data_IF_494780780398
#
_entry.id   IF_494780780398
#
_cell.length_a   1.000
_cell.length_b   1.000
_cell.length_c   1.000
_cell.angle_alpha   90.00
_cell.angle_beta   90.00
_cell.angle_gamma   90.00
#
_symmetry.space_group_name_H-M   'P 1'
#
loop_
_entity.id
_entity.type
_entity.pdbx_description
1 polymer ?
#
# COMPACT_ATOMS: atom_id res chain seq x y z
N UNK A 1 -8.00 7.74 -20.21
CA UNK A 1 -8.09 8.15 -18.40
C UNK A 1 -6.65 8.33 -19.16
N UNK A 2 -6.39 9.60 -17.90
CA UNK A 2 -4.91 9.74 -17.90
C UNK A 2 -4.20 8.07 -17.35
N UNK A 3 -3.04 8.38 -18.29
CA UNK A 3 -2.13 6.84 -18.31
C UNK A 3 -1.24 6.56 -17.03
N UNK A 4 -1.74 7.39 -15.78
CA UNK A 4 -1.25 7.16 -14.73
C UNK A 4 -0.90 5.57 -13.93
N UNK A 5 0.25 5.29 -13.96
CA UNK A 5 1.11 3.63 -13.29
C UNK A 5 -0.08 3.43 -11.89
N UNK A 6 -0.25 2.67 -11.44
CA UNK A 6 -1.27 2.28 -10.11
C UNK A 6 -0.03 2.67 -8.93
N UNK A 7 0.24 3.93 -8.03
CA UNK A 7 0.59 4.20 -7.72
C UNK A 7 0.66 2.89 -5.85
N UNK A 8 2.06 3.18 -5.81
CA UNK A 8 1.95 1.82 -4.33
C UNK A 8 1.40 2.19 -3.40
N UNK A 9 1.24 1.77 -2.43
CA UNK A 9 0.36 2.72 -0.96
C UNK A 9 1.89 2.73 -0.10
N UNK A 10 2.99 2.14 -0.52
CA UNK A 10 4.15 2.55 0.34
C UNK A 10 4.57 3.62 0.20
N UNK A 11 4.47 3.95 -1.45
CA UNK A 11 4.96 5.75 -2.00
C UNK A 11 3.57 6.62 -1.26
N UNK A 12 2.64 6.59 -1.18
CA UNK A 12 1.60 7.41 -0.38
C UNK A 12 2.30 7.45 0.92
N UNK A 13 2.38 6.70 1.93
CA UNK A 13 2.98 6.15 3.38
C UNK A 13 4.05 7.21 3.07
N UNK A 14 5.07 7.67 2.33
CA UNK A 14 5.98 8.37 2.15
C UNK A 14 5.91 9.88 2.21
N UNK A 15 5.16 10.00 1.14
CA UNK A 15 4.61 11.58 0.91
C UNK A 15 3.80 11.84 1.39
N UNK A 16 2.70 11.27 1.67
CA UNK A 16 1.38 12.00 2.13
C UNK A 16 1.58 11.73 3.84
N UNK A 17 2.25 11.08 4.82
CA UNK A 17 2.49 10.94 5.71
C UNK A 17 4.02 10.93 6.34
N UNK A 18 4.58 10.12 5.95
CA UNK A 18 6.05 10.53 6.51
C UNK A 18 6.95 11.71 6.43
N UNK A 19 6.98 12.22 4.93
CA UNK A 19 7.87 13.52 4.76
C UNK A 19 6.91 14.57 5.20
N UNK A 20 5.41 14.97 5.55
CA UNK A 20 4.95 16.22 5.57
C UNK A 20 4.96 15.84 7.21
N UNK A 21 4.97 15.05 7.86
CA UNK A 21 5.15 15.14 9.31
C UNK A 21 6.09 15.24 9.69
N UNK A 22 7.11 15.08 8.98
CA UNK A 22 8.62 15.04 9.21
C UNK A 22 9.16 13.78 10.28
N UNK A 23 8.68 12.49 9.96
CA UNK A 23 9.09 11.09 10.83
C UNK A 23 9.88 10.46 9.88
N UNK A 24 11.17 10.10 10.35
CA UNK A 24 11.99 9.25 9.68
C UNK A 24 11.28 7.64 9.39
N UNK A 25 11.39 6.68 8.32
CA UNK A 25 11.41 5.45 8.17
C UNK A 25 11.87 4.69 9.73
N UNK A 26 12.62 5.10 10.16
CA UNK A 26 13.13 4.33 11.62
C UNK A 26 12.12 4.71 12.58
N UNK A 27 11.89 5.85 12.33
CA UNK A 27 10.82 6.39 13.82
C UNK A 27 9.41 5.42 13.49
N UNK A 28 9.05 5.73 12.52
CA UNK A 28 7.95 4.57 12.47
C UNK A 28 7.86 3.55 12.52
N UNK A 29 8.89 2.56 12.44
CA UNK A 29 9.29 1.37 12.22
C UNK A 29 9.47 1.17 13.79
N UNK A 30 9.81 1.67 14.51
CA UNK A 30 9.93 1.80 15.66
C UNK A 30 9.05 1.78 16.81
N UNK A 31 7.54 2.84 16.03
CA UNK A 31 6.56 3.17 16.78
C UNK A 31 5.33 1.80 16.40
N UNK A 32 5.83 1.29 15.57
CA UNK A 32 4.83 -0.29 15.05
C UNK A 32 5.32 -1.21 15.38
N UNK A 33 6.49 -1.14 16.34
CA UNK A 33 6.97 -2.40 16.65
C UNK A 33 7.91 -3.94 15.18
N UNK A 34 8.46 -2.79 13.97
CA UNK A 34 8.61 -3.96 12.95
C UNK A 34 10.39 -3.65 12.65
N UNK A 35 10.86 -4.24 11.81
CA UNK A 35 12.15 -4.10 11.72
C UNK A 35 12.11 -2.87 10.42
N UNK A 36 13.06 -1.91 10.21
CA UNK A 36 13.17 -0.73 9.82
C UNK A 36 13.43 -1.13 8.31
N UNK A 37 14.12 -2.02 7.75
CA UNK A 37 13.51 -2.78 6.69
C UNK A 37 12.96 -3.26 6.09
N UNK A 38 11.59 -3.37 6.75
CA UNK A 38 10.04 -4.00 6.53
C UNK A 38 9.70 -2.34 5.83
N UNK A 39 9.93 -1.48 6.49
CA UNK A 39 9.10 0.04 5.94
C UNK A 39 9.93 0.64 4.61
N UNK A 40 11.43 0.18 4.97
CA UNK A 40 12.23 0.80 3.53
C UNK A 40 11.57 -0.12 2.40
N UNK A 41 11.44 -1.41 2.23
CA UNK A 41 11.09 -1.97 1.21
C UNK A 41 9.62 -1.79 0.77
N UNK A 42 8.88 -1.35 1.92
CA UNK A 42 7.34 -0.69 1.84
C UNK A 42 7.35 0.39 1.17
N UNK A 43 8.05 1.73 1.22
CA UNK A 43 8.16 2.79 1.01
C UNK A 43 8.67 2.87 -0.61
N UNK A 44 9.67 1.86 -0.90
CA UNK A 44 10.10 1.83 -2.39
C UNK A 44 9.63 0.71 -3.22
N UNK A 45 8.10 0.25 -2.98
CA UNK A 45 7.34 -0.94 -3.66
C UNK A 45 7.62 -2.16 -4.01
N UNK A 46 8.70 -2.39 -2.92
CA UNK A 46 9.46 -3.99 -2.84
C UNK A 46 8.70 -4.43 -2.34
N UNK A 47 7.87 -4.34 -1.30
CA UNK A 47 7.11 -5.20 -0.35
C UNK A 47 5.29 -4.52 -0.46
N UNK A 48 4.36 -5.10 -0.36
CA UNK A 48 3.14 -5.19 -0.27
C UNK A 48 2.90 -4.89 1.51
N UNK A 49 2.64 -3.70 1.81
CA UNK A 49 1.29 -3.55 3.50
C UNK A 49 0.53 -4.79 3.43
N UNK A 50 1.29 -5.68 4.75
CA UNK A 50 0.23 -6.67 5.13
C UNK A 50 -0.94 -6.14 5.71
N UNK A 51 -2.12 -6.94 6.04
CA UNK A 51 -3.43 -6.69 6.94
C UNK A 51 -2.77 -6.07 8.34
N UNK A 52 -1.44 -7.12 9.09
CA UNK A 52 -0.57 -7.01 10.10
C UNK A 52 0.20 -5.25 10.20
N UNK A 53 0.69 -5.78 9.29
CA UNK A 53 1.45 -3.60 8.57
C UNK A 53 0.42 -2.65 8.98
N UNK A 54 -0.80 -2.80 8.44
CA UNK A 54 -1.59 -2.20 7.81
C UNK A 54 -2.02 -1.76 9.31
N UNK A 55 -2.66 -2.49 9.96
CA UNK A 55 -3.25 -2.19 11.02
C UNK A 55 -2.28 -1.70 12.25
N UNK A 56 -1.06 -1.66 12.74
CA UNK A 56 -0.20 -1.00 13.13
C UNK A 56 0.16 0.48 12.96
N UNK A 57 0.14 0.89 11.33
CA UNK A 57 0.40 1.71 10.49
C UNK A 57 -0.62 2.75 11.12
N UNK A 58 -2.43 2.19 10.86
CA UNK A 58 -3.63 2.86 11.05
C UNK A 58 -3.43 3.43 12.82
N UNK A 59 -3.10 2.24 13.35
CA UNK A 59 -2.78 2.49 14.94
C UNK A 59 -1.98 3.69 15.09
N UNK A 60 -0.88 3.70 14.68
CA UNK A 60 0.18 4.82 15.09
C UNK A 60 0.27 6.11 14.20
N UNK A 61 -1.00 6.16 13.21
CA UNK A 61 -0.92 7.55 12.45
C UNK A 61 -2.34 7.59 12.74
N UNK A 62 -3.29 7.19 13.65
CA UNK A 62 -4.62 7.92 13.83
C UNK A 62 -5.33 7.75 12.81
N UNK A 63 -5.25 6.77 11.82
CA UNK A 63 -6.19 6.25 10.47
C UNK A 63 -7.02 5.10 10.71
N UNK A 64 -8.11 5.25 10.34
CA UNK A 64 -8.93 3.48 10.28
C UNK A 64 -8.45 2.46 10.28
N UNK A 65 -8.47 1.29 10.82
CA UNK A 65 -7.87 0.11 10.50
C UNK A 65 -7.94 -0.84 9.10
N UNK A 66 -9.34 -0.09 8.45
CA UNK A 66 -8.87 -0.47 6.62
C UNK A 66 -8.19 0.35 5.80
N UNK A 67 -7.85 1.93 5.89
CA UNK A 67 -6.74 2.74 5.15
C UNK A 67 -6.09 1.74 4.57
N UNK A 68 -4.78 1.45 5.06
CA UNK A 68 -3.76 0.96 4.15
C UNK A 68 -4.82 -0.69 3.64
N UNK A 69 -5.22 -0.97 4.20
CA UNK A 69 -5.75 -2.45 4.17
C UNK A 69 -6.33 -2.26 2.52
N UNK A 70 -7.73 -1.70 2.17
CA UNK A 70 -7.82 -0.83 1.24
C UNK A 70 -7.33 -0.83 0.27
N UNK A 71 -6.30 0.19 0.22
CA UNK A 71 -5.15 1.34 -0.48
C UNK A 71 -4.31 0.06 -1.30
N UNK A 72 -4.08 -1.14 -0.20
CA UNK A 72 -3.18 -2.52 -0.98
C UNK A 72 -4.33 -3.42 -1.86
N UNK A 73 -4.89 -3.12 -0.91
CA UNK A 73 -6.28 -4.28 -2.02
C UNK A 73 -6.55 -3.72 -3.13
N UNK A 74 -6.92 -2.88 -3.39
CA UNK A 74 -7.14 -2.09 -4.55
C UNK A 74 -5.35 -1.76 -5.82
N UNK A 75 -4.66 -1.06 -4.87
CA UNK A 75 -3.53 -1.36 -5.93
C UNK A 75 -3.13 -2.92 -6.28
N UNK A 76 -2.97 -4.02 -5.07
CA UNK A 76 -2.91 -5.45 -6.39
C UNK A 76 -4.07 -5.82 -7.25
N UNK A 77 -5.18 -4.82 -7.00
CA UNK A 77 -6.32 -5.35 -7.50
C UNK A 77 -5.67 -4.79 -9.33
N UNK A 78 -5.56 -3.60 -9.18
CA UNK A 78 -4.93 -2.65 -10.40
C UNK A 78 -3.84 -3.48 -11.24
N UNK A 79 -2.86 -3.50 -10.35
CA UNK A 79 -2.10 -4.82 -10.89
C UNK A 79 -1.92 -5.97 -11.64
N UNK A 80 -3.17 -6.44 -11.08
CA UNK A 80 -3.66 -7.81 -11.42
C UNK A 80 -4.44 -7.61 -12.78
N UNK A 81 -5.40 -6.64 -12.55
CA UNK A 81 -6.32 -6.02 -14.36
C UNK A 81 -5.67 -6.12 -15.09
N UNK A 82 -4.07 -5.21 -14.69
CA UNK A 82 -3.40 -5.07 -15.83
C UNK A 82 -2.89 -5.97 -16.63
N UNK A 83 -2.31 -7.35 -15.60
CA UNK A 83 -1.38 -8.44 -16.49
C UNK A 83 -2.54 -9.60 -16.94
N UNK A 84 -4.02 -9.41 -16.30
CA UNK A 84 -5.26 -10.24 -16.39
C UNK A 84 -5.88 -9.60 -17.33
N UNK A 85 -5.80 -8.98 -18.20
CA UNK A 85 -6.12 -7.69 -18.98
C UNK A 85 -7.17 -8.79 -20.07
N UNK A 86 -6.49 -9.56 -21.09
CA UNK A 86 -6.97 -10.16 -22.38
C UNK A 86 -7.81 -11.39 -21.12
N UNK A 87 -7.51 -12.67 -20.02
CA UNK A 87 -8.14 -13.10 -19.55
C UNK A 87 -9.38 -12.82 -19.06
N UNK A 88 -9.60 -11.84 -18.57
CA UNK A 88 -10.34 -11.54 -18.12
C UNK A 88 -11.62 -10.57 -19.45
N UNK A 89 -11.37 -10.04 -20.42
CA UNK A 89 -12.13 -9.97 -21.64
C UNK A 89 -12.81 -11.22 -22.03
N UNK A 90 -11.83 -12.31 -22.01
CA UNK A 90 -12.72 -13.48 -22.73
C UNK A 90 -13.32 -14.34 -21.61
N UNK A 91 -13.71 -13.94 -20.30
CA UNK A 91 -14.64 -14.45 -19.44
C UNK A 91 -15.72 -14.12 -19.51
N UNK A 92 -16.85 -14.85 -19.89
CA UNK A 92 -18.35 -14.91 -20.05
C UNK A 92 -18.99 -14.26 -18.71
N UNK A 93 -19.67 -13.57 -18.51
CA UNK A 93 -20.54 -13.08 -17.33
C UNK A 93 -21.60 -14.09 -17.26
N UNK A 94 -21.77 -15.13 -16.24
CA UNK A 94 -22.76 -16.24 -15.91
C UNK A 94 -24.25 -15.66 -14.87
N UNK A 95 -24.62 -14.73 -15.02
CA UNK A 95 -25.46 -13.33 -14.25
C UNK A 95 -25.18 -12.35 -14.64
#
# INVERSE_FOLDING_TARGET
>A
MADFAPTHPGEILLTEFLEPMGITQYRIAKAIDVPARRINEIVHGKRSITADTALRLSRALGLSDMFFINMQAQYDAEIAREHLSDQLKAIDRIA
#
